data_IF_413151802418
#
_entry.id   IF_413151802418
#
_cell.length_a   1.000
_cell.length_b   1.000
_cell.length_c   1.000
_cell.angle_alpha   90.00
_cell.angle_beta   90.00
_cell.angle_gamma   90.00
#
_symmetry.space_group_name_H-M   'P 1'
#
loop_
_entity.id
_entity.type
_entity.pdbx_description
1 polymer ?
#
# COMPACT_ATOMS: atom_id res chain seq x y z
N UNK A 1 -17.81 -5.99 -30.52
CA UNK A 1 -16.62 -5.27 -30.89
C UNK A 1 -15.98 -4.81 -28.95
N UNK A 2 -14.12 -5.60 -29.53
CA UNK A 2 -13.60 -5.71 -28.12
C UNK A 2 -13.64 -4.32 -27.37
N UNK A 3 -13.67 -4.33 -26.12
CA UNK A 3 -13.55 -3.61 -25.38
C UNK A 3 -12.32 -2.40 -25.39
N UNK A 4 -11.23 -2.89 -25.69
CA UNK A 4 -10.04 -2.69 -25.83
C UNK A 4 -9.55 -3.17 -27.23
N UNK A 5 -7.95 -2.87 -28.23
CA UNK A 5 -7.54 -3.16 -29.18
C UNK A 5 -6.61 -4.45 -28.99
N UNK A 6 -6.07 -4.89 -29.77
CA UNK A 6 -5.19 -6.06 -29.24
C UNK A 6 -3.93 -5.37 -28.51
N UNK A 7 -3.14 -4.11 -29.20
CA UNK A 7 -2.13 -3.88 -28.44
C UNK A 7 -2.19 -3.11 -27.09
N UNK A 8 -3.58 -2.27 -26.42
CA UNK A 8 -4.10 -1.95 -25.33
C UNK A 8 -4.15 -3.65 -24.27
N UNK A 9 -4.82 -4.74 -25.24
CA UNK A 9 -5.02 -5.96 -24.25
C UNK A 9 -3.16 -6.57 -23.57
N UNK A 10 -2.46 -6.00 -24.61
CA UNK A 10 -0.92 -6.31 -24.52
C UNK A 10 -0.41 -5.67 -23.29
N UNK A 11 -0.38 -3.78 -23.57
CA UNK A 11 -0.46 -2.75 -22.66
C UNK A 11 -0.49 -3.43 -21.39
N UNK A 12 -2.19 -4.02 -20.93
CA UNK A 12 -2.79 -4.34 -19.77
C UNK A 12 -2.01 -5.46 -19.03
N UNK A 13 -2.16 -6.56 -20.08
CA UNK A 13 -1.44 -8.09 -19.74
C UNK A 13 -0.03 -7.44 -18.64
N UNK A 14 1.30 -6.74 -20.13
CA UNK A 14 2.31 -6.31 -19.59
C UNK A 14 2.21 -5.82 -18.19
N UNK A 15 1.56 -4.80 -17.99
CA UNK A 15 0.89 -4.20 -16.72
C UNK A 15 0.60 -5.25 -15.67
N UNK A 16 -0.04 -5.92 -15.90
CA UNK A 16 -0.34 -6.80 -15.04
C UNK A 16 0.21 -7.78 -14.18
N UNK A 17 1.71 -7.97 -15.43
CA UNK A 17 2.97 -8.69 -15.13
C UNK A 17 3.90 -8.47 -14.08
N UNK A 18 3.89 -6.76 -14.07
CA UNK A 18 4.95 -6.29 -13.78
C UNK A 18 4.04 -5.92 -12.17
N UNK A 19 2.54 -5.78 -12.00
CA UNK A 19 2.48 -5.65 -10.70
C UNK A 19 2.62 -6.70 -9.52
N UNK A 20 2.88 -8.40 -10.49
CA UNK A 20 3.16 -9.52 -9.74
C UNK A 20 4.41 -9.61 -9.48
N UNK A 21 5.62 -9.07 -10.30
CA UNK A 21 7.07 -9.37 -10.80
C UNK A 21 8.06 -8.29 -9.95
N UNK A 22 7.30 -7.15 -9.33
CA UNK A 22 8.67 -6.49 -8.98
C UNK A 22 8.42 -6.52 -7.47
N UNK A 23 9.85 -6.50 -6.69
CA UNK A 23 9.62 -6.62 -5.60
C UNK A 23 9.84 -5.67 -5.18
N UNK A 24 10.62 -4.89 -5.41
CA UNK A 24 10.90 -2.90 -4.93
C UNK A 24 9.54 -1.97 -4.78
N UNK A 25 8.73 -1.84 -3.79
CA UNK A 25 7.75 -0.90 -4.02
C UNK A 25 7.74 0.60 -4.91
N UNK A 26 8.86 0.82 -4.35
CA UNK A 26 9.04 2.21 -5.68
C UNK A 26 9.42 2.00 -6.84
N UNK A 27 9.52 1.27 -7.36
CA UNK A 27 9.93 0.86 -8.58
C UNK A 27 8.62 -0.04 -8.90
N UNK A 28 7.93 -1.17 -8.25
CA UNK A 28 6.61 -1.25 -8.59
C UNK A 28 5.70 -0.10 -9.13
N UNK A 29 5.45 0.95 -8.00
CA UNK A 29 4.15 1.92 -7.99
C UNK A 29 4.86 2.81 -9.46
N UNK A 30 6.20 3.72 -9.16
CA UNK A 30 6.75 3.94 -10.74
C UNK A 30 6.93 3.26 -12.17
N UNK A 31 6.43 1.78 -11.92
CA UNK A 31 6.41 1.36 -13.27
C UNK A 31 5.36 1.32 -13.73
N UNK A 32 4.19 1.44 -12.69
CA UNK A 32 2.58 1.07 -12.68
C UNK A 32 2.14 2.78 -13.28
N UNK A 33 2.76 3.39 -12.67
CA UNK A 33 2.24 4.77 -12.90
C UNK A 33 2.53 5.21 -14.33
N UNK A 34 4.10 4.78 -15.11
CA UNK A 34 4.46 4.70 -16.13
C UNK A 34 3.50 4.13 -17.34
N UNK A 35 3.74 3.00 -16.82
CA UNK A 35 2.75 1.76 -17.83
C UNK A 35 1.08 2.62 -17.82
N UNK A 36 0.85 3.11 -17.00
CA UNK A 36 -0.80 3.44 -16.98
C UNK A 36 -1.14 4.32 -18.01
N UNK A 37 0.28 5.87 -18.05
CA UNK A 37 0.00 6.56 -19.31
C UNK A 37 -0.42 6.07 -20.75
N UNK A 38 0.06 4.71 -20.85
CA UNK A 38 0.26 4.50 -22.24
C UNK A 38 -1.40 3.83 -22.17
N UNK A 39 -2.55 3.80 -21.66
CA UNK A 39 -3.67 3.74 -21.59
C UNK A 39 -4.40 4.56 -20.68
N UNK A 40 -3.96 5.31 -20.16
CA UNK A 40 -5.23 6.36 -19.88
C UNK A 40 -3.87 7.35 -20.04
N UNK A 41 -4.18 8.67 -20.68
CA UNK A 41 -3.07 9.64 -20.50
C UNK A 41 -3.59 10.50 -19.36
N UNK A 42 -2.46 11.20 -19.12
CA UNK A 42 -2.99 11.85 -17.62
C UNK A 42 -1.77 12.88 -18.04
N UNK A 43 -1.68 14.03 -16.99
CA UNK A 43 -0.82 15.02 -17.21
C UNK A 43 0.05 14.77 -15.82
N UNK A 44 -0.45 14.63 -14.65
CA UNK A 44 0.54 14.04 -13.21
C UNK A 44 -0.15 13.23 -12.78
N UNK A 45 0.16 12.40 -11.87
CA UNK A 45 -0.40 10.93 -11.44
C UNK A 45 0.82 11.20 -9.95
N UNK A 46 -0.22 10.96 -8.69
CA UNK A 46 0.26 10.73 -7.51
C UNK A 46 0.03 8.90 -7.08
N UNK A 47 0.84 8.72 -6.36
CA UNK A 47 0.92 7.05 -5.76
C UNK A 47 1.36 7.01 -4.17
N UNK A 48 0.51 6.76 -3.69
CA UNK A 48 0.79 6.85 -2.10
C UNK A 48 0.24 6.00 -1.49
N UNK A 49 1.37 4.91 -0.39
CA UNK A 49 0.42 4.09 0.34
C UNK A 49 0.01 4.99 1.90
N UNK A 50 -0.61 3.78 2.59
CA UNK A 50 -1.31 4.30 4.10
C UNK A 50 -1.40 3.01 4.70
N UNK A 51 -1.40 3.70 5.92
CA UNK A 51 -1.16 2.47 7.41
C UNK A 51 -2.35 3.05 7.98
N UNK A 52 -3.35 3.24 7.39
CA UNK A 52 -4.62 4.21 7.83
C UNK A 52 -5.65 2.02 8.06
N UNK A 53 -5.24 1.81 9.45
CA UNK A 53 -6.75 0.91 10.21
C UNK A 53 -8.13 2.06 10.08
N UNK A 54 -9.04 1.41 10.14
CA UNK A 54 -10.18 1.85 10.31
C UNK A 54 -10.61 2.88 11.19
N UNK A 55 -9.63 3.70 11.84
CA UNK A 55 -9.68 4.63 13.11
C UNK A 55 -9.45 5.99 11.64
N UNK A 56 -10.77 7.00 12.04
CA UNK A 56 -10.58 8.40 11.68
C UNK A 56 -9.03 9.08 12.05
N UNK A 57 -8.82 9.44 10.66
CA UNK A 57 -7.91 10.70 10.96
C UNK A 57 -8.26 12.19 11.25
N UNK A 58 -7.83 12.26 12.67
CA UNK A 58 -8.07 14.05 13.21
C UNK A 58 -7.94 14.83 13.03
N UNK A 59 -6.41 14.97 12.54
CA UNK A 59 -5.30 16.10 12.44
C UNK A 59 -4.63 16.05 10.76
N UNK A 60 -4.34 17.49 10.20
CA UNK A 60 -3.20 17.50 8.97
C UNK A 60 -2.09 16.07 9.28
N UNK A 61 -1.72 16.58 10.78
CA UNK A 61 -0.53 15.99 11.31
C UNK A 61 -0.51 14.12 10.92
N UNK A 62 -1.84 13.53 11.30
CA UNK A 62 -1.69 12.32 11.37
C UNK A 62 -2.22 12.11 9.80
N UNK A 63 -2.99 12.85 8.87
CA UNK A 63 -3.08 12.66 7.26
C UNK A 63 -1.48 12.53 6.76
N UNK A 64 -1.00 13.81 7.11
CA UNK A 64 0.50 13.43 6.33
C UNK A 64 1.57 11.85 6.72
N UNK A 65 1.05 11.78 7.89
CA UNK A 65 2.57 10.96 8.20
C UNK A 65 1.82 9.33 8.09
N UNK A 66 0.31 8.99 8.10
CA UNK A 66 -0.27 7.70 7.86
C UNK A 66 -1.13 7.67 6.81
N UNK A 67 -1.41 8.59 5.79
CA UNK A 67 -2.38 8.64 4.43
C UNK A 67 -1.00 8.57 3.47
N UNK A 68 -0.10 9.72 3.43
CA UNK A 68 0.46 9.77 2.76
C UNK A 68 2.24 9.49 2.85
N UNK A 69 2.35 8.20 2.66
CA UNK A 69 3.16 7.18 3.28
C UNK A 69 4.08 6.77 1.87
N UNK A 70 5.22 7.35 2.30
CA UNK A 70 6.03 7.37 1.01
C UNK A 70 5.28 7.69 -0.51
N UNK A 71 4.93 9.31 -0.15
CA UNK A 71 4.60 9.60 -1.52
C UNK A 71 5.29 9.32 -3.23
N UNK A 72 4.57 8.76 -3.54
CA UNK A 72 5.46 8.93 -5.53
C UNK A 72 4.48 9.64 -6.13
N UNK A 73 5.19 10.76 -6.60
CA UNK A 73 4.83 11.19 -8.24
C UNK A 73 5.33 11.21 -9.16
N UNK A 74 5.20 11.55 -10.40
CA UNK A 74 4.91 11.79 -11.67
C UNK A 74 4.41 13.32 -12.14
N UNK A 75 5.05 14.00 -12.28
CA UNK A 75 5.35 15.81 -12.98
C UNK A 75 4.21 15.97 -11.80
N UNK A 76 4.00 16.04 -10.83
CA UNK A 76 3.31 16.91 -9.47
C UNK A 76 4.27 18.00 -9.35
N UNK A 77 3.23 19.37 -9.37
CA UNK A 77 3.94 20.29 -8.96
C UNK A 77 4.50 20.46 -7.50
N UNK A 78 6.02 21.14 -7.41
CA UNK A 78 6.47 21.07 -6.24
C UNK A 78 5.65 21.69 -5.27
N UNK A 79 5.46 21.32 -3.88
CA UNK A 79 4.97 21.82 -2.90
C UNK A 79 3.28 21.57 -2.98
N UNK A 80 2.97 21.20 -4.01
CA UNK A 80 1.29 20.68 -4.02
C UNK A 80 0.77 19.76 -3.04
N UNK A 81 1.72 18.71 -2.37
CA UNK A 81 1.06 17.84 -1.58
C UNK A 81 1.50 18.10 0.28
N UNK A 82 2.42 19.43 -0.34
CA UNK A 82 2.16 20.26 1.38
C UNK A 82 0.98 21.15 1.35
N UNK A 83 0.12 22.29 0.72
CA UNK A 83 -0.15 22.59 0.36
C UNK A 83 -2.12 21.70 0.74
N UNK A 84 -1.97 20.71 -0.02
CA UNK A 84 -3.23 20.36 0.23
C UNK A 84 -2.96 19.66 1.70
N UNK A 85 -1.99 19.30 2.19
CA UNK A 85 -1.60 18.57 3.87
C UNK A 85 -2.07 19.79 4.70
N UNK A 86 -2.11 20.65 4.03
CA UNK A 86 -1.71 21.70 5.06
C UNK A 86 -3.79 22.74 4.91
N UNK A 87 -4.50 22.49 3.72
CA UNK A 87 -5.35 23.40 3.54
C UNK A 87 -6.81 22.62 2.70
N UNK A 88 -6.27 21.67 2.55
CA UNK A 88 -7.21 21.07 1.54
C UNK A 88 -7.85 19.45 1.61
N UNK A 89 -6.93 18.90 2.69
CA UNK A 89 -6.99 17.25 2.92
C UNK A 89 -8.85 17.46 3.33
N UNK A 90 -9.36 18.37 4.30
CA UNK A 90 -10.63 17.86 4.73
C UNK A 90 -11.27 17.88 3.26
N UNK A 91 -11.66 18.66 2.37
CA UNK A 91 -12.43 18.82 1.31
C UNK A 91 -12.02 17.57 0.38
N UNK A 92 -11.15 17.05 0.58
CA UNK A 92 -11.01 15.62 -0.51
C UNK A 92 -12.20 15.00 -0.46
N UNK A 93 -12.49 14.20 -1.44
CA UNK A 93 -13.55 12.87 -1.48
C UNK A 93 -12.64 11.84 -1.09
N UNK A 94 -11.34 11.33 -1.39
CA UNK A 94 -10.88 10.30 0.27
C UNK A 94 -10.98 10.62 1.53
N UNK A 95 -10.88 11.64 2.29
CA UNK A 95 -11.81 11.88 3.14
C UNK A 95 -13.45 11.72 3.07
N UNK A 96 -14.14 11.81 2.52
CA UNK A 96 -15.05 11.57 2.59
C UNK A 96 -15.70 10.12 2.31
N UNK A 97 -15.12 9.06 1.62
CA UNK A 97 -14.78 7.86 1.36
C UNK A 97 -14.51 7.24 2.60
N UNK A 98 -13.35 7.60 3.66
CA UNK A 98 -13.27 6.99 4.59
C UNK A 98 -14.14 5.74 5.39
N UNK A 99 -15.34 5.60 4.81
CA UNK A 99 -16.43 4.43 5.63
C UNK A 99 -16.14 3.39 4.52
N UNK A 100 -15.57 3.53 3.23
CA UNK A 100 -15.55 2.61 2.52
C UNK A 100 -14.64 1.21 3.09
N UNK A 101 -15.29 0.25 2.72
CA UNK A 101 -15.00 -1.04 3.01
C UNK A 101 -14.48 -1.58 2.02
N UNK A 102 -14.34 -1.38 0.87
CA UNK A 102 -13.83 -2.09 -0.48
C UNK A 102 -13.21 -1.04 -1.52
N UNK A 103 -11.41 -1.47 -2.13
CA UNK A 103 -11.45 -0.65 -3.25
C UNK A 103 -12.54 -0.19 -4.35
N UNK A 104 -12.12 1.14 -4.82
CA UNK A 104 -12.96 2.02 -5.66
C UNK A 104 -12.86 2.40 -6.55
N UNK A 105 -12.65 2.76 -7.39
CA UNK A 105 -12.18 3.81 -8.83
C UNK A 105 -13.27 4.95 -8.70
N UNK A 106 -13.15 6.29 -8.86
CA UNK A 106 -13.86 7.26 -8.92
C UNK A 106 -13.54 8.19 -9.77
N UNK A 107 -14.72 8.63 -10.68
CA UNK A 107 -14.25 9.77 -11.65
C UNK A 107 -14.75 10.96 -10.70
N UNK A 108 -13.86 11.88 -10.55
CA UNK A 108 -14.21 13.15 -9.25
C UNK A 108 -15.38 13.64 -9.85
N UNK A 109 -15.55 14.09 -11.23
CA UNK A 109 -16.80 14.92 -11.86
C UNK A 109 -18.19 14.17 -11.42
N UNK A 110 -18.09 12.94 -11.38
CA UNK A 110 -19.74 12.05 -11.01
C UNK A 110 -19.88 11.76 -9.55
N UNK A 111 -19.17 12.67 -9.01
CA UNK A 111 -19.25 12.96 -7.50
C UNK A 111 -19.63 14.12 -6.95
N UNK A 112 -19.52 14.95 -7.56
CA UNK A 112 -19.67 16.51 -7.39
C UNK A 112 -21.03 17.27 -7.34
N UNK A 113 -21.92 17.89 -6.63
CA UNK A 113 -22.59 18.70 -6.40
C UNK A 113 -22.54 20.20 -7.32
N UNK A 114 -23.61 20.86 -7.88
CA UNK A 114 -23.07 21.56 -8.25
C UNK A 114 -22.43 22.73 -7.64
N UNK A 115 -22.45 22.63 -6.10
CA UNK A 115 -21.65 23.47 -4.70
C UNK A 115 -20.38 23.37 -4.76
N UNK A 116 -19.92 21.60 -4.71
CA UNK A 116 -18.69 21.64 -4.67
C UNK A 116 -17.84 22.38 -5.90
N UNK A 117 -18.10 21.76 -7.12
CA UNK A 117 -17.77 22.90 -9.00
C UNK A 117 -16.85 24.06 -7.77
N UNK A 118 -17.68 24.99 -7.26
CA UNK A 118 -17.22 26.19 -6.66
C UNK A 118 -16.69 26.05 -5.51
N UNK A 119 -16.23 25.57 -4.67
CA UNK A 119 -15.32 25.22 -3.72
C UNK A 119 -13.87 25.77 -4.30
N UNK A 120 -13.12 26.26 -3.28
CA UNK A 120 -11.84 26.42 -3.29
C UNK A 120 -10.76 25.29 -3.30
N UNK A 121 -11.12 23.98 -2.95
CA UNK A 121 -10.78 22.96 -3.36
C UNK A 121 -10.37 22.21 -4.64
N UNK A 122 -11.38 22.10 -5.69
CA UNK A 122 -11.34 22.61 -7.21
C UNK A 122 -10.95 23.82 -8.05
N UNK A 123 -11.27 25.05 -7.05
CA UNK A 123 -10.92 26.32 -7.94
C UNK A 123 -9.30 26.67 -7.91
N UNK A 124 -9.10 26.47 -6.35
CA UNK A 124 -7.55 27.19 -6.32
C UNK A 124 -6.46 25.68 -6.55
N UNK A 125 -6.57 24.90 -5.92
CA UNK A 125 -5.94 23.23 -5.66
C UNK A 125 -6.13 23.09 -7.31
N UNK A 126 -7.26 22.33 -7.51
CA UNK A 126 -7.41 21.41 -8.78
C UNK A 126 -6.95 22.38 -9.76
N UNK A 127 -7.58 23.56 -9.86
CA UNK A 127 -7.13 24.89 -11.32
C UNK A 127 -8.04 24.06 -11.94
N UNK A 128 -9.34 23.48 -11.66
CA UNK A 128 -10.21 22.65 -12.77
C UNK A 128 -10.35 21.26 -13.56
N UNK A 129 -8.87 21.33 -13.15
CA UNK A 129 -8.21 19.33 -13.51
C UNK A 129 -9.44 18.57 -13.62
N UNK A 130 -9.15 17.93 -14.48
CA UNK A 130 -10.11 16.50 -14.22
C UNK A 130 -9.41 15.53 -13.22
N UNK A 131 -9.91 14.81 -12.14
CA UNK A 131 -9.27 13.82 -11.81
C UNK A 131 -9.79 12.25 -11.13
N UNK A 132 -9.07 11.27 -11.32
CA UNK A 132 -9.73 10.07 -11.36
C UNK A 132 -9.10 9.45 -10.27
N UNK A 133 -9.51 8.51 -9.33
CA UNK A 133 -9.10 8.75 -7.77
C UNK A 133 -9.01 6.70 -7.58
N UNK A 134 -8.49 6.00 -7.50
CA UNK A 134 -8.30 4.49 -7.01
C UNK A 134 -7.62 4.46 -5.64
N UNK A 135 -9.27 3.97 -4.64
CA UNK A 135 -8.89 4.19 -3.35
C UNK A 135 -8.26 2.46 -3.05
N UNK A 136 -7.41 2.08 -2.31
CA UNK A 136 -7.31 1.00 -2.66
C UNK A 136 -7.24 0.43 -1.05
N UNK A 137 -8.44 -0.37 -0.46
CA UNK A 137 -8.87 -1.49 0.82
C UNK A 137 -8.94 -2.52 0.88
N UNK A 138 -8.25 -3.16 1.96
CA UNK A 138 -8.63 -4.64 2.20
C UNK A 138 -9.63 -4.74 3.61
N UNK A 139 -9.62 -6.18 4.28
CA UNK A 139 -10.21 -5.78 5.53
C UNK A 139 -9.50 -5.57 6.69
N UNK A 140 -8.32 -4.94 6.88
CA UNK A 140 -7.43 -4.58 7.54
C UNK A 140 -7.67 -2.68 7.58
N UNK A 141 -8.14 -2.38 6.53
CA UNK A 141 -8.69 -0.79 6.00
C UNK A 141 -7.85 -0.59 4.82
N UNK A 142 -7.74 0.95 4.97
CA UNK A 142 -6.98 1.56 3.54
C UNK A 142 -5.66 1.44 3.57
N UNK A 143 -5.42 0.72 2.39
CA UNK A 143 -3.87 0.75 1.71
C UNK A 143 -3.09 1.71 1.15
N UNK A 144 -3.96 2.87 0.47
CA UNK A 144 -3.13 3.93 -0.30
C UNK A 144 -4.82 4.52 -1.46
N UNK A 145 -3.98 4.72 -2.11
CA UNK A 145 -5.06 5.51 -3.54
C UNK A 145 -3.87 5.99 -4.65
N UNK A 146 -4.26 6.57 -5.72
CA UNK A 146 -3.66 6.35 -7.11
C UNK A 146 -4.32 7.43 -7.35
N UNK A 147 -3.69 8.34 -8.16
CA UNK A 147 -4.43 9.86 -8.64
C UNK A 147 -3.64 9.90 -9.57
N UNK A 148 -4.76 9.87 -11.00
CA UNK A 148 -4.64 10.34 -12.05
C UNK A 148 -5.22 12.05 -12.17
N UNK A 149 -4.51 13.10 -13.06
CA UNK A 149 -4.68 14.21 -13.10
C UNK A 149 -5.00 14.43 -14.73
N UNK A 150 -5.99 14.96 -15.05
CA UNK A 150 -6.01 15.66 -16.60
C UNK A 150 -6.09 17.42 -16.36
N UNK A 151 -5.06 17.61 -17.44
CA UNK A 151 -5.89 19.40 -17.65
C UNK A 151 -7.54 19.42 -18.04
N UNK A 152 -7.72 20.54 -17.50
CA UNK A 152 -9.21 20.87 -18.25
C UNK A 152 -9.44 20.62 -19.80
N UNK A 153 -8.85 21.45 -20.47
CA UNK A 153 -8.49 21.90 -21.88
C UNK A 153 -8.87 19.69 -22.54
N UNK A 154 -8.12 19.27 -21.58
CA UNK A 154 -8.02 17.53 -22.54
C UNK A 154 -9.22 16.97 -22.00
N UNK A 155 -9.83 17.20 -21.29
CA UNK A 155 -11.19 16.65 -21.43
C UNK A 155 -11.16 15.90 -19.77
N UNK A 156 -12.66 15.61 -19.63
CA UNK A 156 -12.46 14.48 -18.75
C UNK A 156 -12.34 12.94 -18.92
N UNK A 157 -11.92 12.04 -17.48
CA UNK A 157 -11.73 10.66 -18.32
C UNK A 157 -12.73 10.06 -18.48
N UNK A 158 -13.17 9.20 -19.43
CA UNK A 158 -13.87 8.31 -20.17
C UNK A 158 -14.44 7.14 -19.51
N UNK A 159 -15.60 6.61 -19.41
CA UNK A 159 -16.10 5.98 -18.82
C UNK A 159 -14.92 4.33 -19.36
N UNK A 160 -14.64 4.38 -20.18
CA UNK A 160 -13.78 3.16 -20.86
C UNK A 160 -12.33 3.50 -20.10
N UNK A 161 -11.54 5.06 -19.74
CA UNK A 161 -10.68 5.06 -19.32
C UNK A 161 -10.52 4.74 -17.40
N UNK A 162 -12.10 4.30 -16.82
CA UNK A 162 -12.23 4.19 -15.59
C UNK A 162 -12.72 2.58 -15.46
N UNK A 163 -12.97 2.29 -16.60
CA UNK A 163 -13.15 0.37 -16.60
C UNK A 163 -11.72 -0.04 -16.65
N UNK A 164 -10.27 0.40 -17.14
CA UNK A 164 -9.14 -0.05 -17.20
C UNK A 164 -8.76 -0.19 -15.80
N UNK A 165 -8.94 1.26 -15.34
CA UNK A 165 -8.64 1.24 -14.16
C UNK A 165 -9.49 0.08 -12.89
N UNK A 166 -10.92 -0.54 -13.56
CA UNK A 166 -11.49 -0.98 -12.38
C UNK A 166 -10.79 -2.21 -12.74
N UNK A 167 -10.60 -3.16 -13.50
CA UNK A 167 -9.55 -4.07 -14.12
C UNK A 167 -8.52 -4.16 -13.67
N UNK A 168 -7.37 -3.22 -13.07
CA UNK A 168 -6.21 -2.95 -12.71
C UNK A 168 -6.21 -3.49 -11.28
N UNK A 169 -7.49 -2.59 -10.50
CA UNK A 169 -7.48 -2.26 -9.48
C UNK A 169 -7.61 -3.53 -8.27
N UNK A 170 -7.80 -4.24 -8.82
CA UNK A 170 -8.02 -5.80 -7.97
C UNK A 170 -6.64 -6.51 -7.69
N UNK A 171 -5.65 -6.32 -9.05
CA UNK A 171 -4.27 -6.26 -9.21
C UNK A 171 -3.05 -5.40 -7.94
N UNK A 172 -3.88 -4.74 -8.48
CA UNK A 172 -2.72 -3.78 -7.17
C UNK A 172 -3.74 -3.70 -5.80
N UNK A 173 -4.56 -3.57 -5.38
CA UNK A 173 -4.91 -4.19 -4.49
C UNK A 173 -4.69 -5.17 -3.50
N UNK A 174 -4.53 -6.51 -4.13
CA UNK A 174 -4.19 -7.39 -3.61
C UNK A 174 -2.48 -7.47 -3.68
N UNK A 175 -1.75 -6.78 -4.41
CA UNK A 175 -0.19 -6.29 -4.08
C UNK A 175 0.12 -5.56 -2.99
N UNK A 176 -0.38 -4.83 -2.71
CA UNK A 176 -0.61 -3.58 -1.61
C UNK A 176 -0.76 -4.31 -0.27
N UNK A 177 -1.68 -5.80 -0.67
CA UNK A 177 -2.10 -6.01 0.82
C UNK A 177 -1.18 -6.71 1.20
N UNK A 178 -0.28 -7.63 0.20
CA UNK A 178 0.97 -8.39 0.66
C UNK A 178 2.16 -7.67 1.20
N UNK A 179 2.17 -6.40 0.49
CA UNK A 179 2.92 -5.44 1.07
C UNK A 179 2.87 -5.07 2.02
N UNK A 180 2.04 -4.77 2.97
CA UNK A 180 1.30 -4.58 4.19
C UNK A 180 1.92 -5.82 5.28
N UNK A 181 1.68 -6.78 4.65
CA UNK A 181 1.70 -7.71 5.74
C UNK A 181 2.96 -7.95 5.80
N UNK A 182 4.02 -7.86 4.99
CA UNK A 182 5.33 -7.76 4.95
C UNK A 182 5.82 -6.70 6.19
N UNK A 183 5.15 -5.73 5.35
CA UNK A 183 5.80 -4.65 6.43
C UNK A 183 5.33 -4.48 7.85
N UNK A 184 4.43 -5.23 8.23
CA UNK A 184 4.16 -5.10 9.26
C UNK A 184 4.85 -6.19 10.49
N UNK A 185 5.06 -7.36 10.01
CA UNK A 185 5.72 -8.45 9.75
C UNK A 185 7.32 -8.10 10.09
N UNK A 186 8.31 -7.19 9.35
CA UNK A 186 9.15 -6.57 9.53
C UNK A 186 9.44 -5.61 10.63
N UNK A 187 8.52 -5.19 10.85
CA UNK A 187 8.25 -3.91 12.00
C UNK A 187 8.08 -4.43 13.22
N UNK A 188 7.22 -5.59 13.22
CA UNK A 188 7.12 -6.37 14.33
C UNK A 188 8.24 -6.81 14.89
N UNK A 189 8.92 -7.37 14.08
CA UNK A 189 10.38 -8.20 13.99
C UNK A 189 11.47 -7.57 14.59
N UNK A 190 11.70 -6.11 14.16
CA UNK A 190 12.43 -4.96 14.25
C UNK A 190 11.69 -4.55 16.00
N UNK A 191 11.14 -4.45 16.30
CA UNK A 191 10.68 -4.03 17.95
C UNK A 191 10.57 -5.40 18.87
N UNK A 192 10.40 -6.42 18.07
CA UNK A 192 10.87 -7.87 19.24
C UNK A 192 12.61 -7.93 19.07
N UNK A 193 12.80 -7.97 18.21
CA UNK A 193 14.61 -7.72 18.02
C UNK A 193 15.49 -7.11 19.26
N UNK A 194 14.65 -5.52 19.33
CA UNK A 194 15.03 -4.48 20.09
C UNK A 194 14.94 -5.03 21.62
N UNK A 195 13.56 -5.88 22.03
CA UNK A 195 13.12 -5.72 23.07
C UNK A 195 13.75 -6.93 23.35
N UNK A 196 14.26 -7.90 23.36
CA UNK A 196 15.01 -8.93 23.34
C UNK A 196 16.16 -9.60 23.60
N UNK A 197 16.69 -7.96 22.64
CA UNK A 197 18.41 -8.27 22.30
C UNK A 197 18.79 -9.36 20.75
N UNK A 198 17.73 -9.81 20.00
CA UNK A 198 17.61 -11.07 19.02
C UNK A 198 18.42 -10.56 17.98
N UNK A 199 19.32 -11.29 17.44
CA UNK A 199 20.32 -11.44 16.51
C UNK A 199 19.17 -11.41 15.20
N UNK A 200 19.98 -10.95 13.87
CA UNK A 200 19.25 -10.85 12.75
C UNK A 200 19.26 -12.59 12.31
N UNK A 201 19.97 -13.94 12.66
CA UNK A 201 20.06 -15.16 12.77
C UNK A 201 18.76 -15.35 13.41
N UNK A 202 18.89 -14.95 14.79
CA UNK A 202 17.71 -15.71 15.47
C UNK A 202 16.30 -15.30 15.03
N UNK A 203 15.79 -14.34 14.53
CA UNK A 203 15.04 -13.83 13.94
C UNK A 203 14.67 -14.64 12.57
N UNK A 204 15.80 -14.85 11.88
CA UNK A 204 15.37 -16.01 10.71
C UNK A 204 15.09 -17.12 11.29
N UNK A 205 15.07 -17.50 12.35
CA UNK A 205 15.02 -18.91 13.46
C UNK A 205 13.50 -18.65 14.06
N UNK A 206 13.18 -17.57 14.26
CA UNK A 206 12.00 -16.90 15.15
C UNK A 206 10.72 -17.35 13.48
N UNK A 207 11.17 -16.78 12.81
CA UNK A 207 10.48 -16.40 11.31
C UNK A 207 9.82 -18.42 10.84
N UNK A 208 10.85 -19.42 10.95
CA UNK A 208 10.55 -20.88 10.36
C UNK A 208 10.07 -21.29 11.44
N UNK A 209 10.01 -21.24 12.94
CA UNK A 209 9.02 -21.59 14.14
C UNK A 209 7.87 -20.95 13.99
N UNK A 210 7.22 -19.64 13.73
CA UNK A 210 6.42 -19.15 13.43
C UNK A 210 5.53 -20.27 12.29
N UNK A 211 6.40 -20.22 11.12
CA UNK A 211 5.78 -21.04 9.92
C UNK A 211 5.65 -22.90 10.49
N UNK A 212 5.56 -23.00 11.98
CA UNK A 212 5.39 -24.96 12.22
C UNK A 212 6.43 -25.09 12.21
N UNK A 213 7.50 -25.19 11.27
CA UNK A 213 8.54 -25.76 10.64
C UNK A 213 9.22 -26.36 11.94
N UNK A 214 9.63 -27.80 12.03
CA UNK A 214 10.51 -28.57 13.05
C UNK A 214 11.88 -28.28 12.67
N UNK A 215 13.01 -28.43 13.40
CA UNK A 215 14.40 -28.15 13.31
C UNK A 215 15.03 -28.84 12.28
N UNK A 216 14.60 -29.88 11.82
CA UNK A 216 15.01 -30.55 10.52
C UNK A 216 14.62 -29.36 9.37
N UNK A 217 13.62 -29.10 9.38
CA UNK A 217 13.17 -28.41 8.45
C UNK A 217 13.66 -26.83 8.23
N UNK A 218 13.86 -26.19 9.56
CA UNK A 218 14.33 -24.86 10.29
C UNK A 218 15.95 -25.36 9.15
N UNK A 219 16.82 -26.57 9.89
CA UNK A 219 17.86 -26.45 9.16
C UNK A 219 18.60 -26.74 7.89
N UNK A 220 17.41 -27.03 6.76
CA UNK A 220 17.58 -27.17 5.75
C UNK A 220 17.37 -25.29 5.15
N UNK A 221 16.07 -25.11 5.71
CA UNK A 221 15.27 -23.78 4.90
C UNK A 221 16.89 -22.77 5.28
N UNK A 222 17.68 -22.92 6.13
CA UNK A 222 18.59 -21.96 6.94
C UNK A 222 20.15 -22.18 6.42
N UNK A 223 20.06 -23.30 5.80
CA UNK A 223 21.10 -23.89 5.22
C UNK A 223 22.11 -23.99 6.27
N UNK A 224 21.56 -24.90 7.69
CA UNK A 224 22.98 -24.49 8.64
C UNK A 224 22.36 -26.17 8.87
N UNK A 225 23.21 -26.64 10.18
CA UNK A 225 23.00 -27.82 10.83
C UNK A 225 21.75 -27.63 12.31
N UNK A 226 21.17 -28.96 12.39
CA UNK A 226 20.49 -29.05 13.11
C UNK A 226 20.63 -28.74 14.63
N UNK A 227 22.27 -29.14 14.93
CA UNK A 227 22.58 -28.50 16.42
C UNK A 227 22.90 -27.43 16.17
N UNK A 228 23.39 -26.06 15.17
CA UNK A 228 23.16 -25.18 14.72
C UNK A 228 21.93 -24.26 15.63
N UNK A 229 20.54 -24.84 14.86
CA UNK A 229 19.20 -24.58 15.11
C UNK A 229 18.94 -24.66 16.84
N UNK A 230 18.73 -25.99 17.13
CA UNK A 230 19.32 -25.85 18.43
C UNK A 230 19.63 -24.76 19.67
N UNK A 231 21.06 -24.66 19.04
CA UNK A 231 21.78 -23.32 20.09
C UNK A 231 20.92 -22.23 19.85
N UNK A 232 20.57 -21.69 18.58
CA UNK A 232 20.28 -20.67 18.71
C UNK A 232 18.41 -20.68 18.92
N UNK A 233 17.67 -21.59 19.10
CA UNK A 233 16.50 -21.85 19.95
C UNK A 233 16.95 -21.82 21.58
N UNK A 234 17.91 -22.00 22.26
CA UNK A 234 18.06 -21.98 23.19
C UNK A 234 18.94 -20.85 23.73
N UNK A 235 19.59 -20.30 22.81
CA UNK A 235 19.81 -18.31 22.68
C UNK A 235 18.46 -17.54 23.05
N UNK A 236 17.59 -17.90 22.40
CA UNK A 236 16.71 -17.17 22.00
C UNK A 236 15.20 -17.19 23.19
N UNK A 237 15.17 -19.00 23.36
CA UNK A 237 14.43 -18.83 24.97
C UNK A 237 15.25 -18.01 25.94
N UNK A 238 16.75 -18.17 26.39
CA UNK A 238 17.08 -17.89 27.72
C UNK A 238 17.01 -15.92 27.41
N UNK A 239 16.75 -14.95 26.12
CA UNK A 239 16.76 -14.18 25.85
C UNK A 239 15.67 -13.51 26.07
N UNK A 240 14.58 -14.43 25.72
CA UNK A 240 13.11 -14.09 26.08
C UNK A 240 12.32 -14.64 27.14
N UNK A 241 12.97 -15.53 27.83
CA UNK A 241 12.82 -16.17 29.32
C UNK A 241 11.49 -16.99 29.23
N UNK A 242 11.69 -17.80 27.69
CA UNK A 242 10.16 -18.64 27.45
C UNK A 242 11.11 -20.11 27.49
N UNK A 243 10.34 -20.69 27.98
CA UNK A 243 11.16 -21.95 28.02
C UNK A 243 10.34 -23.52 27.08
N UNK A 244 9.32 -22.78 26.45
CA UNK A 244 9.11 -23.55 24.94
C UNK A 244 9.10 -23.63 23.90
N UNK A 245 8.90 -24.11 22.66
CA UNK A 245 8.81 -23.89 21.09
C UNK A 245 7.15 -23.10 21.38
N UNK A 246 6.15 -23.70 21.59
CA UNK A 246 5.00 -23.14 22.25
C UNK A 246 5.06 -21.40 22.64
N UNK A 247 5.69 -21.58 23.68
CA UNK A 247 5.71 -20.11 24.44
C UNK A 247 6.41 -18.84 23.51
N UNK A 248 7.41 -19.83 22.97
CA UNK A 248 7.77 -18.90 21.87
C UNK A 248 7.10 -18.64 20.55
N UNK A 249 6.05 -19.22 20.10
CA UNK A 249 5.37 -18.70 18.91
C UNK A 249 3.90 -18.03 19.39
N UNK A 250 3.78 -18.23 20.91
CA UNK A 250 2.76 -17.64 21.51
C UNK A 250 3.24 -16.08 21.68
N UNK A 251 4.35 -15.71 22.14
CA UNK A 251 5.05 -15.05 21.97
C UNK A 251 5.54 -13.99 20.97
N UNK A 252 5.91 -14.59 20.23
CA UNK A 252 5.91 -14.17 18.82
C UNK A 252 4.39 -13.68 18.12
N UNK A 253 3.78 -14.52 17.95
CA UNK A 253 2.20 -14.17 17.72
C UNK A 253 1.96 -12.91 18.65
N UNK A 254 2.15 -12.58 20.04
CA UNK A 254 1.79 -11.23 20.79
C UNK A 254 2.43 -10.18 19.74
N UNK A 255 3.32 -10.11 19.45
CA UNK A 255 4.26 -8.63 18.72
C UNK A 255 3.64 -8.57 17.00
N UNK A 256 3.04 -9.64 16.43
CA UNK A 256 2.20 -10.18 15.35
C UNK A 256 0.80 -8.86 16.13
N UNK A 257 0.34 -9.26 17.15
CA UNK A 257 -0.94 -8.76 17.16
C UNK A 257 -1.41 -7.42 17.95
N UNK A 258 -0.02 -6.98 18.57
CA UNK A 258 -0.57 -5.71 19.31
C UNK A 258 -0.31 -4.62 18.45
N UNK A 259 -0.31 -4.74 16.83
CA UNK A 259 -0.72 -3.85 16.13
C UNK A 259 -1.92 -3.84 15.31
N UNK A 260 -3.10 -4.72 15.65
CA UNK A 260 -4.27 -4.86 15.19
C UNK A 260 -4.96 -4.18 16.28
#
# INVERSE_FOLDING_TARGET
MSFLSDSEWLCLNDLVLSINSIDSDREFRSTVLKKLRFLIPYESAAFFLSDLSRDLVSTPQEWKTRVFLDPLGIDVPAGMLELYTEKYWQQDMIVAHRNLTRSTVLRESDQLSPGDIDSSYMKDYLGGRHVVNVSFFNDEGFLGSLNLNRKKEEGDFSDREVQILELIEPHLTNRLSKWRVRADRSSSEIVFAHDYDVSAREIDVCRCVLSGMDNAAIAEELSISTGTVKKHLENIFRKTQVNSRIGLMALLQQYTALKQ
#
